data_IF_169839402490
#
_entry.id   IF_169839402490
#
_cell.length_a   1.000
_cell.length_b   1.000
_cell.length_c   1.000
_cell.angle_alpha   90.00
_cell.angle_beta   90.00
_cell.angle_gamma   90.00
#
_symmetry.space_group_name_H-M   'P 1'
#
loop_
_entity.id
_entity.type
_entity.pdbx_description
1 polymer ?
#
# COMPACT_ATOMS: atom_id res chain seq x y z
N UNK A 1 10.26 -5.50 -5.48
CA UNK A 1 9.71 -3.72 -6.28
C UNK A 1 10.64 -3.15 -6.57
N UNK A 2 10.74 -2.19 -5.75
CA UNK A 2 11.85 -1.08 -5.85
C UNK A 2 13.07 -1.17 -4.56
N UNK A 3 13.92 -0.77 -4.43
CA UNK A 3 15.17 -1.76 -4.20
C UNK A 3 15.48 -1.18 -2.81
N UNK A 4 14.87 0.27 -3.04
CA UNK A 4 15.31 1.19 -1.79
C UNK A 4 14.34 1.99 -1.00
N UNK A 5 13.36 1.00 -1.23
CA UNK A 5 11.73 1.50 -0.63
C UNK A 5 11.80 1.13 0.51
N UNK A 6 10.46 2.25 1.90
CA UNK A 6 10.38 2.55 2.57
C UNK A 6 9.67 1.17 3.44
N UNK A 7 10.30 -0.08 3.93
CA UNK A 7 9.46 -1.34 4.05
C UNK A 7 8.13 -0.85 4.94
N UNK A 8 7.70 -1.55 4.66
CA UNK A 8 5.90 -1.60 5.60
C UNK A 8 5.34 -2.97 5.94
N UNK A 9 5.02 -3.03 7.12
CA UNK A 9 4.07 -4.14 7.12
C UNK A 9 3.12 -3.59 7.66
N UNK A 10 1.93 -4.25 6.93
CA UNK A 10 0.81 -3.93 7.08
C UNK A 10 0.10 -5.14 8.02
N UNK A 11 -0.79 -4.70 9.33
CA UNK A 11 -1.59 -5.13 10.41
C UNK A 11 -2.31 -5.10 9.47
N UNK A 12 -3.55 -6.01 9.52
CA UNK A 12 -4.77 -6.27 9.14
C UNK A 12 -5.63 -7.21 10.47
N UNK A 13 -6.55 -6.35 10.53
CA UNK A 13 -7.64 -7.33 11.67
C UNK A 13 -9.02 -6.70 11.99
N UNK A 14 -9.41 -7.28 12.59
CA UNK A 14 -11.46 -6.90 13.11
C UNK A 14 -11.56 -6.50 14.27
N UNK A 15 -12.22 -5.54 14.55
CA UNK A 15 -12.66 -4.66 16.07
C UNK A 15 -13.80 -5.49 16.41
N UNK A 16 -14.18 -6.03 17.53
CA UNK A 16 -15.24 -6.84 17.67
C UNK A 16 -16.85 -6.29 17.52
N UNK A 17 -16.79 -4.95 17.65
CA UNK A 17 -17.89 -3.72 17.54
C UNK A 17 -17.39 -2.40 17.11
N UNK A 18 -18.64 -1.40 16.90
CA UNK A 18 -18.14 -0.39 16.36
C UNK A 18 -17.24 0.61 17.02
N UNK A 19 -16.94 -0.01 18.83
CA UNK A 19 -16.85 1.42 19.82
C UNK A 19 -14.84 1.33 20.05
N UNK A 20 -14.39 0.89 18.89
CA UNK A 20 -12.95 0.60 18.62
C UNK A 20 -12.67 1.40 17.46
N UNK A 21 -11.33 2.21 17.89
CA UNK A 21 -10.89 2.58 17.05
C UNK A 21 -8.97 2.37 16.89
N UNK A 22 -8.16 2.12 15.45
CA UNK A 22 -6.72 2.46 16.00
C UNK A 22 -6.05 3.49 16.92
N UNK A 23 -5.72 3.02 17.66
CA UNK A 23 -4.57 4.15 18.42
C UNK A 23 -3.27 4.38 17.90
N UNK A 24 -2.40 4.31 18.22
CA UNK A 24 -0.97 4.28 17.87
C UNK A 24 -0.12 3.16 17.44
N UNK A 25 0.85 3.10 16.40
CA UNK A 25 0.97 1.97 15.86
C UNK A 25 2.98 2.30 15.99
N UNK A 26 3.58 1.12 15.77
CA UNK A 26 5.19 1.16 15.80
C UNK A 26 5.58 -0.25 15.67
N UNK A 27 6.95 -0.26 15.63
CA UNK A 27 8.01 -1.21 15.91
C UNK A 27 9.07 -1.22 16.31
N UNK A 28 9.84 -2.22 16.82
CA UNK A 28 10.86 -2.48 17.26
C UNK A 28 11.73 -3.55 16.64
N UNK A 29 13.28 -2.78 16.21
CA UNK A 29 14.14 -3.39 15.40
C UNK A 29 14.85 -3.91 16.36
N UNK A 30 14.99 -5.02 16.02
CA UNK A 30 16.13 -6.52 16.51
C UNK A 30 17.14 -6.42 15.26
N UNK A 31 18.07 -6.03 15.14
CA UNK A 31 19.03 -6.38 13.71
C UNK A 31 19.92 -7.27 13.77
N UNK A 32 20.11 -7.50 15.09
CA UNK A 32 20.99 -8.54 15.25
C UNK A 32 20.60 -9.87 14.92
N UNK A 33 19.80 -10.06 15.51
CA UNK A 33 18.37 -11.06 15.05
C UNK A 33 17.98 -11.47 13.80
N UNK A 34 17.81 -10.24 13.04
CA UNK A 34 16.72 -9.92 12.15
C UNK A 34 15.11 -10.30 12.55
N UNK A 35 14.88 -9.39 13.26
CA UNK A 35 13.57 -9.64 14.18
C UNK A 35 12.62 -8.28 14.16
N UNK A 36 11.79 -8.24 13.27
CA UNK A 36 10.77 -6.83 13.56
C UNK A 36 9.74 -7.38 14.13
N UNK A 37 9.45 -6.37 15.22
CA UNK A 37 8.21 -6.44 16.48
C UNK A 37 7.25 -5.81 16.06
N UNK A 38 6.18 -6.16 15.26
CA UNK A 38 5.33 -4.34 15.15
C UNK A 38 3.90 -4.61 16.32
N UNK A 39 3.48 -3.61 16.19
CA UNK A 39 2.53 -3.01 17.02
C UNK A 39 1.56 -2.03 16.58
N UNK A 40 -0.10 -2.48 17.23
CA UNK A 40 -0.86 -1.33 16.54
C UNK A 40 -1.84 -1.39 18.36
N UNK A 41 -2.02 -0.29 19.05
CA UNK A 41 -3.03 0.09 19.70
C UNK A 41 -4.33 0.40 19.80
N UNK A 42 -5.43 -0.23 20.28
CA UNK A 42 -6.45 -0.04 20.17
C UNK A 42 -7.48 1.22 20.97
N UNK A 43 -7.98 1.79 20.47
CA UNK A 43 -8.85 2.74 21.53
C UNK A 43 -10.45 2.76 21.35
N UNK A 44 -10.78 2.22 23.05
CA UNK A 44 -12.25 2.25 23.11
C UNK A 44 -13.14 3.13 23.98
N UNK A 45 -13.75 3.22 22.77
CA UNK A 45 -14.72 4.39 23.46
C UNK A 45 -15.78 3.91 24.60
N UNK A 46 -16.11 4.23 26.15
CA UNK A 46 -16.41 3.47 26.82
C UNK A 46 -17.71 4.68 27.57
N UNK A 47 -18.46 4.95 26.26
CA UNK A 47 -19.63 5.94 26.46
C UNK A 47 -20.88 5.50 26.42
N UNK A 48 -21.00 4.77 25.59
CA UNK A 48 -23.08 4.37 25.31
C UNK A 48 -22.74 3.28 24.75
N UNK A 49 -23.94 2.49 24.24
CA UNK A 49 -24.15 2.10 23.38
C UNK A 49 -23.41 1.34 21.83
N UNK A 50 -22.81 0.39 21.70
CA UNK A 50 -21.80 0.61 20.25
C UNK A 50 -22.47 -0.72 19.31
N UNK A 51 -22.74 -0.27 18.09
CA UNK A 51 -23.25 -0.81 17.32
C UNK A 51 -22.43 -2.63 17.10
N UNK A 52 -22.90 -3.70 17.62
CA UNK A 52 -22.27 -4.37 17.32
C UNK A 52 -22.42 -5.89 16.35
N UNK A 53 -21.08 -4.84 15.40
CA UNK A 53 -20.72 -4.80 14.10
C UNK A 53 -19.22 -4.83 14.02
N UNK A 54 -18.82 -6.22 13.54
CA UNK A 54 -17.37 -6.22 13.25
C UNK A 54 -16.67 -5.55 12.00
N UNK A 55 -15.63 -4.57 12.52
CA UNK A 55 -15.15 -3.34 11.75
C UNK A 55 -13.93 -3.80 11.46
N UNK A 56 -13.59 -3.82 10.32
CA UNK A 56 -12.02 -4.69 9.67
C UNK A 56 -11.26 -3.21 10.00
N UNK A 57 -9.80 -3.10 9.95
CA UNK A 57 -8.79 -2.20 9.96
C UNK A 57 -7.78 -2.77 9.74
N UNK A 58 -7.06 -1.93 8.85
CA UNK A 58 -5.46 -1.75 8.20
C UNK A 58 -4.50 -1.02 9.11
N UNK A 59 -3.60 -1.33 9.38
CA UNK A 59 -2.33 -0.37 10.15
C UNK A 59 -1.31 -0.42 9.35
N UNK A 60 -0.71 0.07 8.61
CA UNK A 60 0.69 0.57 7.55
C UNK A 60 1.52 0.96 8.86
N UNK A 61 2.04 0.00 9.12
CA UNK A 61 3.56 0.14 10.00
C UNK A 61 4.81 0.61 9.32
N UNK A 62 5.31 1.90 9.12
CA UNK A 62 6.84 2.04 7.93
C UNK A 62 7.83 1.65 9.25
N UNK A 63 8.78 0.77 8.32
CA UNK A 63 9.86 0.45 9.02
C UNK A 63 11.03 1.35 8.47
N UNK A 64 10.98 1.84 7.96
CA UNK A 64 11.75 2.87 7.14
C UNK A 64 13.05 1.60 5.98
N UNK A 65 13.79 2.14 5.54
CA UNK A 65 14.62 1.68 5.01
C UNK A 65 15.79 0.29 5.56
N UNK A 66 15.39 -0.77 5.55
CA UNK A 66 15.95 -1.96 5.85
C UNK A 66 17.76 -2.18 5.67
N UNK A 67 18.29 -3.03 6.25
CA UNK A 67 20.18 -3.55 5.38
C UNK A 67 18.88 -4.93 4.72
N UNK A 68 19.75 -4.98 3.94
CA UNK A 68 19.67 -6.80 3.03
C UNK A 68 19.53 -7.57 4.39
N UNK A 69 18.72 -9.12 3.98
CA UNK A 69 18.33 -9.75 4.72
C UNK A 69 16.90 -10.29 4.62
N UNK A 70 16.81 -10.87 5.53
CA UNK A 70 15.76 -11.72 5.58
C UNK A 70 14.75 -11.71 7.24
N UNK A 71 14.20 -11.12 7.41
CA UNK A 71 13.33 -10.53 9.04
C UNK A 71 12.71 -11.29 8.96
N UNK A 72 12.24 -11.90 10.46
CA UNK A 72 11.42 -12.08 10.97
C UNK A 72 10.45 -11.19 11.57
N UNK A 73 8.54 -11.28 11.37
CA UNK A 73 8.04 -10.34 11.98
C UNK A 73 7.20 -11.04 12.91
N UNK A 74 7.03 -9.91 13.80
CA UNK A 74 6.24 -10.30 14.80
C UNK A 74 5.17 -9.05 15.35
N UNK A 75 4.39 -9.73 15.49
CA UNK A 75 3.06 -8.79 16.21
C UNK A 75 3.30 -8.88 17.64
N UNK A 76 4.01 -8.01 18.69
CA UNK A 76 3.43 -7.65 20.33
C UNK A 76 1.97 -8.65 20.80
N UNK A 77 2.24 -8.73 21.60
CA UNK A 77 1.52 -9.89 22.21
C UNK A 77 0.32 -10.54 21.76
N UNK A 78 1.14 -10.82 20.39
CA UNK A 78 0.12 -12.14 20.04
C UNK A 78 1.07 -13.25 18.91
N UNK A 79 1.61 -13.95 19.94
CA UNK A 79 2.90 -15.15 19.52
C UNK A 79 2.57 -15.73 18.28
N UNK A 80 1.61 -16.24 18.19
CA UNK A 80 1.39 -17.37 16.84
C UNK A 80 1.15 -16.38 15.38
N UNK A 81 1.22 -15.07 15.62
CA UNK A 81 0.86 -14.44 14.41
C UNK A 81 2.59 -13.97 13.91
N UNK A 82 3.11 -14.78 12.72
CA UNK A 82 4.39 -14.23 11.88
C UNK A 82 4.38 -14.39 10.83
N UNK A 83 5.68 -13.38 10.15
CA UNK A 83 5.47 -13.29 8.80
C UNK A 83 7.23 -13.49 8.46
N UNK A 84 7.53 -13.04 7.53
CA UNK A 84 8.90 -13.19 6.88
C UNK A 84 8.70 -11.89 5.61
N UNK A 85 9.72 -10.92 5.72
CA UNK A 85 10.39 -9.89 4.99
C UNK A 85 11.56 -10.35 4.67
N UNK A 86 11.58 -10.32 3.10
CA UNK A 86 13.28 -9.92 2.52
C UNK A 86 13.52 -8.83 2.19
N UNK A 87 14.31 -8.71 2.19
CA UNK A 87 15.26 -7.42 1.83
C UNK A 87 16.14 -7.91 0.65
N UNK A 88 15.89 -7.15 -0.50
CA UNK A 88 17.04 -7.16 -1.55
C UNK A 88 18.34 -6.51 -1.32
N UNK A 89 19.08 -6.77 -1.65
CA UNK A 89 20.30 -5.56 -1.56
C UNK A 89 19.87 -4.42 -2.72
N UNK A 90 20.24 -3.37 -2.17
CA UNK A 90 20.33 -1.74 -3.01
C UNK A 90 20.83 -1.92 -4.01
N UNK A 91 20.61 -1.54 -5.64
CA UNK A 91 21.35 -1.20 -6.58
C UNK A 91 21.44 0.44 -6.76
N UNK A 92 20.42 0.98 -6.55
CA UNK A 92 20.65 2.35 -6.60
C UNK A 92 20.52 3.56 -5.18
N UNK A 93 20.90 4.67 -4.78
CA UNK A 93 20.84 5.33 -3.79
C UNK A 93 19.24 6.32 -3.81
N UNK A 94 19.05 5.82 -4.75
CA UNK A 94 17.83 6.91 -4.95
C UNK A 94 16.63 5.97 -4.20
N UNK A 95 15.40 7.01 -3.28
CA UNK A 95 14.88 6.31 -2.59
C UNK A 95 13.63 5.50 -3.44
N UNK A 96 13.39 6.03 -4.88
CA UNK A 96 12.18 5.61 -5.89
C UNK A 96 13.40 5.58 -6.97
N UNK A 97 12.86 4.17 -7.55
CA UNK A 97 13.61 3.65 -9.20
C UNK A 97 13.12 4.26 -9.98
N UNK A 98 11.68 5.00 -9.81
CA UNK A 98 11.12 5.46 -11.01
C UNK A 98 10.33 6.19 -10.36
N UNK A 99 9.73 7.23 -11.39
CA UNK A 99 8.87 8.79 -10.93
C UNK A 99 7.50 7.96 -10.68
N UNK A 100 6.95 7.77 -8.81
CA UNK A 100 5.89 6.90 -9.33
C UNK A 100 4.88 8.11 -8.91
N UNK A 101 3.53 7.83 -9.68
CA UNK A 101 2.53 8.67 -9.66
C UNK A 101 1.83 8.79 -7.93
N UNK A 102 1.21 10.16 -7.62
CA UNK A 102 0.88 10.36 -6.47
C UNK A 102 -0.50 9.98 -6.46
N UNK A 103 -0.60 8.29 -6.17
CA UNK A 103 -1.89 7.77 -5.95
C UNK A 103 -2.70 8.12 -4.39
N UNK A 104 -3.89 8.33 -4.52
CA UNK A 104 -4.46 8.90 -3.55
C UNK A 104 -5.95 7.83 -3.11
N UNK A 105 -6.18 7.11 -4.19
CA UNK A 105 -6.91 6.38 -4.32
C UNK A 105 -6.51 4.93 -5.51
N UNK A 106 -7.08 3.57 -4.83
CA UNK A 106 -7.07 2.66 -5.69
C UNK A 106 -8.21 1.31 -5.31
N UNK A 107 -8.98 1.33 -6.64
CA UNK A 107 -10.35 0.16 -6.66
C UNK A 107 -9.93 -0.77 -7.65
N UNK A 108 -10.24 -1.76 -7.00
CA UNK A 108 -11.36 -2.95 -8.31
C UNK A 108 -12.32 -3.03 -8.32
N UNK A 109 -13.16 -3.03 -9.47
CA UNK A 109 -14.15 -3.58 -10.12
C UNK A 109 -14.25 -4.33 -11.17
N UNK A 110 -15.15 -5.32 -11.03
CA UNK A 110 -15.68 -5.94 -11.81
C UNK A 110 -16.76 -5.94 -12.82
N UNK A 111 -16.22 -6.40 -14.05
CA UNK A 111 -17.81 -5.72 -14.87
C UNK A 111 -18.73 -6.97 -14.79
N UNK A 112 -19.94 -6.93 -15.58
CA UNK A 112 -20.97 -8.04 -15.90
C UNK A 112 -20.36 -9.20 -16.64
N UNK A 113 -19.34 -8.97 -17.38
CA UNK A 113 -18.62 -10.44 -17.63
C UNK A 113 -17.84 -10.87 -17.27
N UNK A 114 -17.60 -10.49 -15.70
CA UNK A 114 -16.57 -11.02 -14.74
C UNK A 114 -14.95 -10.45 -14.96
N UNK A 115 -14.75 -9.35 -15.66
CA UNK A 115 -13.62 -9.12 -16.20
C UNK A 115 -13.52 -8.51 -14.95
N UNK A 116 -12.18 -8.09 -14.00
CA UNK A 116 -11.83 -7.05 -13.17
C UNK A 116 -10.65 -5.97 -13.68
N UNK A 117 -10.80 -4.78 -13.21
CA UNK A 117 -9.67 -3.35 -13.36
C UNK A 117 -9.81 -2.83 -12.31
N UNK A 118 -8.56 -2.33 -12.39
CA UNK A 118 -7.83 -1.51 -11.25
C UNK A 118 -8.01 0.19 -11.97
N UNK A 119 -8.91 0.86 -10.94
CA UNK A 119 -9.38 2.32 -11.32
C UNK A 119 -7.89 2.80 -9.98
N UNK A 120 -7.16 3.55 -10.55
CA UNK A 120 -5.99 4.57 -9.83
C UNK A 120 -6.78 6.17 -9.86
N UNK A 121 -6.59 6.66 -8.73
CA UNK A 121 -7.18 8.32 -8.13
C UNK A 121 -5.59 9.44 -7.64
N UNK A 122 -5.42 10.13 -8.44
CA UNK A 122 -4.99 11.36 -7.75
C UNK A 122 -4.86 12.76 -7.90
N UNK A 123 -3.91 13.46 -7.30
CA UNK A 123 -3.77 14.48 -7.93
C UNK A 123 -2.48 14.84 -8.10
N UNK A 124 -2.08 15.58 -9.07
CA UNK A 124 -0.71 15.72 -9.50
C UNK A 124 0.23 17.06 -8.32
N UNK A 125 1.35 16.73 -8.18
CA UNK A 125 1.82 17.97 -7.89
C UNK A 125 1.60 18.99 -8.08
N UNK A 126 1.76 20.85 -7.61
CA UNK A 126 1.32 21.44 -8.58
C UNK A 126 2.20 22.28 -9.48
N UNK A 127 3.27 22.06 -9.13
CA UNK A 127 4.69 22.09 -9.99
C UNK A 127 5.17 21.16 -11.13
N UNK A 128 4.34 19.84 -11.23
CA UNK A 128 3.84 19.55 -12.49
C UNK A 128 2.84 19.16 -13.36
N UNK A 129 2.03 20.05 -13.00
CA UNK A 129 0.65 20.19 -13.38
C UNK A 129 0.60 20.19 -15.17
N UNK A 130 -0.26 19.41 -15.35
CA UNK A 130 -0.12 18.90 -17.10
C UNK A 130 0.97 18.40 -17.56
N UNK A 131 2.13 18.17 -17.18
CA UNK A 131 3.41 17.36 -17.97
C UNK A 131 4.17 16.28 -17.23
N UNK A 132 3.18 15.55 -16.74
CA UNK A 132 3.34 13.88 -16.40
C UNK A 132 1.81 12.91 -16.64
N UNK A 133 2.24 11.90 -17.39
CA UNK A 133 0.75 10.74 -17.62
C UNK A 133 1.43 9.83 -16.67
N UNK A 134 1.08 8.78 -16.69
CA UNK A 134 0.76 7.38 -16.48
C UNK A 134 1.63 6.70 -17.75
N UNK A 135 2.47 6.48 -17.46
CA UNK A 135 3.55 5.55 -18.75
C UNK A 135 2.99 3.63 -18.31
N UNK A 136 3.01 3.65 -17.44
CA UNK A 136 2.92 1.71 -17.76
C UNK A 136 2.77 2.01 -16.11
N UNK A 137 1.55 0.57 -15.44
CA UNK A 137 1.31 0.25 -14.27
C UNK A 137 1.53 -1.12 -14.10
N UNK A 138 2.90 -1.25 -13.63
CA UNK A 138 3.27 -2.65 -13.32
C UNK A 138 2.53 -3.08 -12.10
N UNK A 139 2.12 -4.61 -12.36
CA UNK A 139 1.60 -5.26 -11.53
C UNK A 139 1.97 -6.54 -10.60
N UNK A 140 2.26 -6.92 -9.32
CA UNK A 140 3.07 -8.49 -9.54
C UNK A 140 2.11 -8.76 -8.29
N UNK A 141 1.61 -10.09 -8.51
CA UNK A 141 0.75 -10.63 -7.68
C UNK A 141 1.72 -11.58 -6.47
N UNK A 142 1.35 -11.47 -5.58
CA UNK A 142 2.48 -12.00 -4.38
C UNK A 142 1.60 -12.45 -3.42
N UNK A 143 0.76 -13.90 -3.22
CA UNK A 143 -0.05 -14.67 -2.76
C UNK A 143 -1.20 -13.98 -2.41
N UNK A 144 -1.86 -12.94 -0.94
CA UNK A 144 -2.41 -12.18 -0.75
C UNK A 144 -1.97 -10.64 -0.91
N UNK A 145 -0.69 -10.40 -1.86
CA UNK A 145 -1.02 -8.67 -1.92
C UNK A 145 -0.87 -8.49 -3.37
N UNK A 146 -1.01 -7.90 -4.11
CA UNK A 146 -1.22 -7.55 -5.43
C UNK A 146 -0.40 -6.19 -5.04
N UNK A 147 1.02 -6.21 -5.75
CA UNK A 147 2.18 -4.86 -5.93
C UNK A 147 1.45 -4.05 -7.00
N UNK A 148 1.57 -2.47 -6.97
CA UNK A 148 1.24 -1.67 -7.75
C UNK A 148 2.07 -0.89 -8.13
N UNK A 149 2.85 -0.66 -9.20
CA UNK A 149 3.57 0.02 -9.63
C UNK A 149 3.06 1.26 -10.48
N UNK A 150 2.25 2.14 -10.49
CA UNK A 150 2.52 3.33 -11.35
C UNK A 150 3.35 4.37 -11.75
N UNK A 151 4.24 4.10 -12.97
CA UNK A 151 5.22 4.78 -13.52
C UNK A 151 4.80 5.89 -13.90
N UNK A 152 5.07 6.79 -13.76
CA UNK A 152 5.15 8.40 -14.84
C UNK A 152 6.16 8.59 -15.61
N UNK A 153 5.62 9.27 -16.97
CA UNK A 153 6.66 10.06 -17.70
C UNK A 153 6.49 11.37 -17.34
N UNK A 154 7.39 12.20 -17.68
CA UNK A 154 7.31 13.78 -17.69
C UNK A 154 7.29 13.80 -19.70
N UNK A 155 6.22 14.85 -19.65
CA UNK A 155 5.54 15.62 -21.03
C UNK A 155 6.81 16.79 -21.40
N UNK A 156 7.09 16.57 -22.45
CA UNK A 156 8.25 17.93 -23.16
C UNK A 156 6.87 18.72 -24.15
N UNK A 157 7.14 20.00 -24.28
CA UNK A 157 6.53 20.86 -24.84
C UNK A 157 5.61 21.35 -24.96
N UNK A 158 4.32 20.99 -26.45
CA UNK A 158 3.33 20.95 -26.88
C UNK A 158 2.21 20.24 -25.42
N UNK A 159 2.73 19.10 -25.57
CA UNK A 159 2.27 18.04 -24.49
C UNK A 159 1.65 17.84 -23.14
N UNK A 160 2.60 19.02 -22.42
CA UNK A 160 2.63 20.05 -21.48
C UNK A 160 0.97 20.75 -21.25
N UNK A 161 0.50 21.12 -22.90
CA UNK A 161 -0.65 22.54 -22.77
C UNK A 161 -2.04 21.68 -21.68
N UNK A 162 -2.17 20.27 -22.10
CA UNK A 162 -3.24 20.50 -21.48
C UNK A 162 -3.36 19.99 -19.86
N UNK A 163 -3.86 20.79 -19.25
CA UNK A 163 -3.63 20.85 -17.75
C UNK A 163 -4.31 19.93 -17.13
N UNK A 164 -3.85 18.92 -16.26
CA UNK A 164 -4.86 17.63 -15.98
C UNK A 164 -4.31 18.32 -14.13
N UNK A 165 -5.02 18.67 -13.27
CA UNK A 165 -4.68 18.67 -11.62
C UNK A 165 -4.69 17.41 -10.89
N UNK A 166 -5.52 16.59 -11.90
CA UNK A 166 -6.00 14.88 -11.05
C UNK A 166 -5.82 13.74 -11.78
N UNK A 167 -5.60 12.51 -11.87
CA UNK A 167 -6.22 11.40 -12.64
C UNK A 167 -7.07 10.51 -12.19
N UNK A 168 -8.10 9.84 -12.91
CA UNK A 168 -8.85 8.87 -12.86
C UNK A 168 -8.29 8.20 -13.78
N UNK A 169 -7.62 7.22 -13.77
CA UNK A 169 -7.49 5.84 -14.92
C UNK A 169 -7.70 4.61 -14.61
N UNK A 170 -8.06 3.74 -15.69
CA UNK A 170 -8.30 2.58 -15.81
C UNK A 170 -8.01 1.66 -16.05
N UNK A 171 -6.86 1.00 -15.58
CA UNK A 171 -6.44 -0.37 -16.12
C UNK A 171 -6.96 -1.84 -16.31
N UNK A 172 -6.61 -2.54 -17.41
CA UNK A 172 -6.87 -4.21 -17.03
C UNK A 172 -5.93 -4.59 -16.10
N UNK A 173 -6.67 -6.06 -15.19
CA UNK A 173 -5.81 -7.13 -14.62
C UNK A 173 -5.10 -7.77 -15.07
N UNK A 174 -4.07 -8.14 -15.67
CA UNK A 174 -3.57 -9.29 -15.95
C UNK A 174 -3.70 -10.42 -15.66
N UNK A 175 -4.50 -10.70 -14.60
CA UNK A 175 -5.06 -12.46 -13.80
C UNK A 175 -5.96 -11.76 -12.99
N UNK A 176 -7.37 -12.07 -12.99
CA UNK A 176 -8.09 -11.85 -11.54
C UNK A 176 -7.90 -12.31 -10.22
N UNK A 177 -7.87 -11.41 -9.44
CA UNK A 177 -7.91 -11.52 -7.73
C UNK A 177 -8.94 -12.37 -7.49
N UNK A 178 -8.76 -13.64 -6.58
CA UNK A 178 -9.58 -14.44 -5.97
C UNK A 178 -9.50 -13.78 -4.29
N UNK A 179 -10.78 -13.72 -3.94
CA UNK A 179 -10.87 -13.51 -2.27
C UNK A 179 -10.69 -12.40 -1.77
N UNK A 180 -10.34 -12.24 -0.80
CA UNK A 180 -9.44 -10.85 -0.48
C UNK A 180 -8.39 -11.04 -0.41
N UNK A 181 -7.75 -9.40 -1.25
CA UNK A 181 -6.50 -8.82 -1.48
C UNK A 181 -6.08 -7.90 -0.98
N UNK A 182 -4.42 -7.50 -0.30
CA UNK A 182 -4.41 -6.26 -0.07
C UNK A 182 -3.66 -6.21 -1.06
N UNK A 183 -4.67 -4.31 -2.17
CA UNK A 183 -3.51 -3.48 -2.80
C UNK A 183 -2.36 -3.00 -2.01
N UNK A 184 -1.49 -2.87 -2.51
CA UNK A 184 -0.08 -2.15 -2.19
C UNK A 184 -0.22 -1.32 -3.45
N UNK A 185 0.30 0.04 -3.38
CA UNK A 185 0.92 1.13 -4.63
C UNK A 185 1.45 1.43 -4.29
N UNK A 186 2.63 2.01 -4.65
CA UNK A 186 3.82 2.87 -4.61
C UNK A 186 3.50 3.77 -4.87
N UNK A 187 3.55 4.70 -4.10
CA UNK A 187 3.64 6.52 -4.22
C UNK A 187 4.80 6.91 -4.37
N UNK A 188 4.92 8.49 -5.03
CA UNK A 188 6.45 9.09 -4.90
C UNK A 188 7.09 9.23 -3.21
N UNK A 189 8.27 9.05 -3.12
CA UNK A 189 8.88 9.85 -1.79
C UNK A 189 9.42 8.31 -0.99
N UNK A 190 9.01 7.24 -1.07
CA UNK A 190 8.91 5.89 -0.67
C UNK A 190 7.38 5.64 0.14
N UNK A 191 6.41 6.38 -0.35
CA UNK A 191 5.13 6.46 0.42
C UNK A 191 4.74 5.24 -0.51
N UNK A 192 3.28 4.54 0.03
CA UNK A 192 2.17 3.75 -0.39
C UNK A 192 0.90 3.93 -0.06
N UNK A 193 0.04 3.39 -1.17
CA UNK A 193 -0.92 3.58 -0.70
C UNK A 193 -1.94 2.06 -0.66
N UNK A 194 -2.11 1.80 0.62
CA UNK A 194 -3.03 0.48 1.36
C UNK A 194 -3.93 0.35 1.46
N UNK A 195 -4.74 -0.75 0.55
CA UNK A 195 -6.02 -0.67 0.68
C UNK A 195 -7.02 -2.71 0.66
N UNK A 196 -7.15 -3.05 1.55
CA UNK A 196 -8.04 -4.61 1.43
C UNK A 196 -8.72 -4.34 0.62
N UNK A 197 -9.12 -5.69 -0.75
CA UNK A 197 -10.55 -5.83 -1.70
C UNK A 197 -10.61 -7.01 -1.52
N UNK A 198 -12.20 -7.07 -1.45
CA UNK A 198 -12.78 -8.51 -1.01
C UNK A 198 -13.85 -8.30 -2.51
N UNK A 199 -13.45 -9.33 -3.06
CA UNK A 199 -13.90 -9.84 -4.64
C UNK A 199 -14.84 -11.26 -4.65
N UNK A 200 -15.70 -10.85 -4.06
CA UNK A 200 -16.84 -12.46 -3.95
C UNK A 200 -17.73 -12.42 -5.53
#
# INVERSE_FOLDING_TARGET
FDDNDVSEVVIHGEFPDACYRIGNSGFELDQANMVVTVWASALEYRGEICAQVMSPYIVPVKLGVLEEGTYQIKVRDVPNVTASLTINKRTTESPDDFLYAPVEGADIKKDAAGRQSLTLMGSYPYTFWGCLKIKEVRMVDKDDVLVIQPIMEHLDGEACENYKHSFDETFGLSAPLEGESLLHVRVLNGNSYNRFVSLN
#
